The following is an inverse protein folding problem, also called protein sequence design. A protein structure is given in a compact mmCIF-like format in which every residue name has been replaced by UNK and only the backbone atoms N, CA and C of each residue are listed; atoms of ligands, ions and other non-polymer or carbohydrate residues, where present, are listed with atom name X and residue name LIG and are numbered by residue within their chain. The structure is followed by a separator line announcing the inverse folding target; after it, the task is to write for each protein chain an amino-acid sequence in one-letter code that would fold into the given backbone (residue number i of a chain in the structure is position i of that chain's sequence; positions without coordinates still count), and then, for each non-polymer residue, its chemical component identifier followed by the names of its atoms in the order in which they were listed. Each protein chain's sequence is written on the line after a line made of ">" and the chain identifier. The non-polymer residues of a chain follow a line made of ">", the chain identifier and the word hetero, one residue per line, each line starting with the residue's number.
data_IF_386141455752
#
_entry.id   IF_386141455752
#
_cell.length_a   1.000
_cell.length_b   1.000
_cell.length_c   1.000
_cell.angle_alpha   90.00
_cell.angle_beta   90.00
_cell.angle_gamma   90.00
#
_symmetry.space_group_name_H-M   'P 1'
#
loop_
_entity.id
_entity.type
_entity.pdbx_description
1 polymer ?
#
# COMPACT_ATOMS: atom_id res chain seq x y z
N UNK A 1 13.98 7.48 3.70
CA UNK A 1 12.89 8.44 3.38
C UNK A 1 12.45 9.48 4.19
N UNK A 2 11.99 10.44 4.13
CA UNK A 2 11.66 11.70 4.85
C UNK A 2 9.84 10.93 4.61
N UNK A 3 9.29 11.61 6.13
CA UNK A 3 7.73 11.24 5.86
C UNK A 3 6.91 11.64 4.58
N UNK A 4 7.17 12.87 3.94
CA UNK A 4 6.35 12.98 2.71
C UNK A 4 6.97 11.93 1.68
N UNK A 5 8.05 11.57 1.38
CA UNK A 5 8.26 10.44 0.52
C UNK A 5 7.14 9.14 0.89
N UNK A 6 7.31 8.46 1.85
CA UNK A 6 6.93 8.04 2.60
C UNK A 6 5.60 7.74 1.89
N UNK A 7 4.53 8.80 2.49
CA UNK A 7 3.50 9.40 1.78
C UNK A 7 2.76 8.88 0.19
N UNK A 8 4.07 9.72 -0.33
CA UNK A 8 3.81 9.72 -2.01
C UNK A 8 4.56 8.17 -2.04
N UNK A 9 5.49 7.71 -1.78
CA UNK A 9 5.49 6.54 -2.39
C UNK A 9 4.11 5.30 -1.98
N UNK A 10 3.62 5.50 -0.95
CA UNK A 10 2.75 4.22 -0.61
C UNK A 10 1.29 4.93 -1.47
N UNK A 11 0.90 6.02 -1.68
CA UNK A 11 0.18 6.47 -2.53
C UNK A 11 0.28 5.81 -3.93
N UNK A 12 1.22 6.09 -4.55
CA UNK A 12 1.47 4.98 -5.63
C UNK A 12 1.31 4.22 -5.87
N UNK A 13 1.28 3.43 -4.52
CA UNK A 13 0.73 1.42 -4.65
C UNK A 13 -0.49 1.39 -5.13
N UNK A 14 -1.56 2.38 -4.63
CA UNK A 14 -2.99 2.55 -4.94
C UNK A 14 -3.24 3.09 -6.27
N UNK A 15 -2.94 4.10 -6.97
CA UNK A 15 -2.80 4.97 -7.99
C UNK A 15 -1.90 4.47 -9.40
N UNK A 16 -1.15 4.02 -9.08
CA UNK A 16 -0.04 3.13 -10.06
C UNK A 16 0.04 2.47 -10.80
N UNK A 17 0.46 1.91 -11.81
CA UNK A 17 0.16 0.52 -12.36
C UNK A 17 1.19 -0.07 -12.54
N UNK A 18 1.82 -1.12 -13.25
CA UNK A 18 2.63 -1.79 -13.50
C UNK A 18 3.99 -1.37 -13.63
N UNK A 19 4.66 -0.13 -14.46
CA UNK A 19 5.39 0.55 -13.68
C UNK A 19 5.92 1.10 -12.76
N UNK A 20 4.91 1.22 -12.02
CA UNK A 20 5.44 1.47 -10.27
C UNK A 20 4.93 0.22 -9.58
N UNK A 21 4.97 -0.69 -9.54
CA UNK A 21 4.76 -1.82 -9.60
C UNK A 21 5.91 -2.41 -9.34
N UNK A 22 6.82 -2.84 -10.63
CA UNK A 22 7.83 -3.27 -10.99
C UNK A 22 9.27 -2.59 -10.29
N UNK A 23 9.07 -1.30 -10.40
CA UNK A 23 10.27 -0.34 -9.38
C UNK A 23 10.31 -0.21 -8.11
N UNK A 24 8.67 -0.46 -7.76
CA UNK A 24 8.98 -0.17 -5.70
C UNK A 24 8.66 -1.53 -5.23
N UNK A 25 7.82 -2.77 -5.77
CA UNK A 25 7.62 -3.59 -5.66
C UNK A 25 8.65 -4.98 -5.02
N UNK A 26 9.63 -5.53 -4.00
CA UNK A 26 9.83 -6.19 -4.59
C UNK A 26 9.13 -7.66 -4.72
N UNK A 27 9.97 -8.49 -5.98
CA UNK A 27 9.25 -9.51 -6.38
C UNK A 27 9.11 -10.84 -5.02
N UNK A 28 9.90 -10.31 -3.96
CA UNK A 28 9.80 -11.26 -2.43
C UNK A 28 8.39 -10.84 -1.67
N UNK A 29 7.84 -9.67 -2.15
CA UNK A 29 6.84 -8.90 -1.46
C UNK A 29 5.49 -9.76 -1.24
N UNK A 30 5.14 -9.87 -0.18
CA UNK A 30 3.70 -10.61 0.50
C UNK A 30 2.76 -9.34 0.90
N UNK A 31 1.88 -9.66 -0.29
CA UNK A 31 0.33 -9.07 0.26
C UNK A 31 -0.86 -9.90 0.17
N UNK A 32 -1.23 -9.33 1.19
CA UNK A 32 -3.01 -9.84 2.27
C UNK A 32 -4.15 -8.77 1.53
N UNK A 33 -4.28 -9.48 1.03
CA UNK A 33 -5.71 -8.53 -0.21
C UNK A 33 -7.37 -9.51 0.41
N UNK A 34 -8.23 -8.70 0.66
CA UNK A 34 -10.02 -8.87 1.04
C UNK A 34 -10.58 -9.72 -0.21
N UNK A 35 -9.56 -9.88 -1.64
CA UNK A 35 -10.52 -10.57 -2.73
C UNK A 35 -9.07 -11.65 -3.25
N UNK A 36 -9.75 -12.71 -3.72
CA UNK A 36 -8.91 -13.51 -4.38
C UNK A 36 -8.28 -13.14 -5.02
N UNK A 37 -6.74 -14.05 -4.88
CA UNK A 37 -6.72 -14.87 -4.49
C UNK A 37 -6.43 -14.88 -2.73
N UNK A 38 -6.10 -13.41 -2.55
CA UNK A 38 -6.17 -13.23 -0.85
C UNK A 38 -4.50 -12.91 -0.24
N UNK A 39 -3.83 -13.71 -1.25
CA UNK A 39 -2.39 -13.79 -0.60
C UNK A 39 -1.83 -14.05 -2.33
N UNK A 40 -0.91 -12.86 -2.21
CA UNK A 40 0.04 -12.74 -3.85
C UNK A 40 1.44 -12.29 -3.40
N UNK A 41 2.39 -12.76 -4.40
CA UNK A 41 3.77 -12.22 -4.26
C UNK A 41 3.76 -11.59 -5.02
N UNK A 42 5.02 -10.61 -4.98
CA UNK A 42 5.31 -9.33 -5.96
C UNK A 42 5.01 -9.57 -7.07
N UNK A 43 5.78 -10.22 -7.57
CA UNK A 43 5.88 -11.12 -8.99
C UNK A 43 4.15 -10.97 -9.40
N UNK A 44 3.30 -11.60 -8.36
CA UNK A 44 1.79 -12.09 -8.99
C UNK A 44 1.14 -10.38 -8.46
N UNK A 45 1.40 -9.62 -7.89
CA UNK A 45 1.08 -8.22 -8.03
C UNK A 45 1.33 -7.52 -8.82
N UNK A 46 2.18 -7.26 -9.72
CA UNK A 46 2.54 -7.09 -10.69
C UNK A 46 1.85 -6.95 -11.68
N UNK A 47 1.60 -8.62 -11.98
CA UNK A 47 0.37 -9.10 -13.21
C UNK A 47 -0.88 -8.44 -12.93
N UNK A 48 -1.47 -8.51 -11.77
CA UNK A 48 -2.67 -8.14 -11.48
C UNK A 48 -2.99 -6.62 -11.56
N UNK A 49 -2.07 -5.63 -11.38
CA UNK A 49 -2.26 -4.62 -11.64
C UNK A 49 -2.09 -3.96 -12.77
N UNK A 50 -1.55 -4.68 -14.04
CA UNK A 50 -1.27 -4.73 -15.74
C UNK A 50 -2.79 -4.67 -15.55
N UNK A 51 -3.67 -5.48 -15.43
CA UNK A 51 -5.09 -5.96 -16.12
C UNK A 51 -6.23 -4.85 -14.89
N UNK A 52 -5.87 -4.60 -13.90
CA UNK A 52 -6.86 -4.16 -13.25
C UNK A 52 -6.77 -2.58 -13.53
N UNK A 53 -7.73 -2.12 -13.10
CA UNK A 53 -7.98 -0.72 -13.45
C UNK A 53 -7.59 0.10 -11.93
N UNK A 54 -6.94 0.94 -11.95
CA UNK A 54 -6.24 1.55 -11.19
C UNK A 54 -6.77 2.81 -10.20
N UNK A 55 -6.93 2.77 -9.20
CA UNK A 55 -7.97 3.92 -8.25
C UNK A 55 -7.30 5.49 -8.87
N UNK A 56 -7.73 6.65 -8.76
CA UNK A 56 -8.45 7.31 -9.68
C UNK A 56 -7.11 8.84 -8.22
N UNK A 57 -7.35 8.48 -7.17
CA UNK A 57 -7.41 9.19 -5.75
C UNK A 57 -7.23 7.89 -4.85
N UNK A 58 -6.33 7.95 -3.64
CA UNK A 58 -6.35 8.04 -2.28
C UNK A 58 -6.22 9.07 -0.92
N UNK A 59 -6.86 9.25 -0.30
CA UNK A 59 -5.84 9.55 0.85
C UNK A 59 -5.95 8.97 1.62
N UNK A 60 -4.88 8.98 2.47
CA UNK A 60 -4.16 8.37 3.57
C UNK A 60 -4.48 9.53 5.19
N UNK A 61 -5.49 8.70 6.03
CA UNK A 61 -5.88 9.23 7.00
C UNK A 61 -4.84 8.37 7.89
N UNK A 62 -4.85 8.94 8.85
CA UNK A 62 -4.31 8.97 10.19
C UNK A 62 -2.80 8.16 10.42
N UNK A 63 -1.75 8.55 9.08
CA UNK A 63 -0.80 7.40 8.74
C UNK A 63 0.03 8.04 10.16
N UNK A 64 0.71 6.87 10.17
CA UNK A 64 1.63 6.31 11.04
C UNK A 64 2.66 6.18 10.87
N UNK A 65 3.70 6.52 11.04
CA UNK A 65 5.25 5.82 10.50
C UNK A 65 5.97 5.69 11.90
N UNK A 66 6.50 4.06 11.42
CA UNK A 66 7.47 3.72 12.34
C UNK A 66 8.78 3.18 12.12
N UNK A 67 10.16 4.09 12.39
CA UNK A 67 10.95 3.61 12.24
C UNK A 67 12.02 2.70 12.94
N UNK A 68 11.92 1.21 12.88
CA UNK A 68 12.15 0.34 14.31
C UNK A 68 13.84 0.29 14.26
N UNK A 69 14.28 0.51 12.71
CA UNK A 69 15.86 0.21 12.92
C UNK A 69 15.93 1.00 11.72
N UNK A 70 17.68 1.38 11.04
CA UNK A 70 18.12 2.05 9.95
C UNK A 70 17.44 0.67 8.91
N UNK A 71 16.97 1.66 7.55
CA UNK A 71 16.47 0.53 6.36
C UNK A 71 15.38 0.04 6.55
N UNK A 72 14.83 0.20 7.88
CA UNK A 72 13.17 -0.37 7.94
C UNK A 72 12.13 0.41 8.43
N UNK A 73 11.03 0.54 7.06
CA UNK A 73 9.61 1.62 7.31
C UNK A 73 8.79 0.28 7.77
N UNK A 74 7.92 1.43 9.41
CA UNK A 74 6.40 0.23 9.00
C UNK A 74 5.57 1.66 8.77
N UNK A 75 4.40 1.37 8.47
CA UNK A 75 3.37 2.12 8.42
C UNK A 75 2.30 1.59 8.22
N UNK A 76 1.06 2.50 9.23
CA UNK A 76 -0.02 1.75 9.51
C UNK A 76 -1.23 2.74 8.90
N UNK A 77 -2.03 2.91 8.44
CA UNK A 77 -3.35 3.81 8.22
C UNK A 77 -4.36 3.46 7.50
N UNK A 78 -5.52 4.65 7.62
CA UNK A 78 -6.91 4.40 6.99
C UNK A 78 -6.51 4.70 5.32
N UNK A 79 -7.38 3.92 4.47
CA UNK A 79 -6.97 4.54 3.25
C UNK A 79 -8.50 4.36 2.40
N UNK A 80 -8.67 5.77 2.37
CA UNK A 80 -10.06 5.96 1.28
C UNK A 80 -9.44 6.13 -0.21
N UNK A 81 -9.72 5.32 -1.20
CA UNK A 81 -9.60 5.04 -2.79
C UNK A 81 -10.67 5.65 -3.54
N UNK A 82 -10.56 6.65 -4.39
CA UNK A 82 -11.58 6.70 -5.36
C UNK A 82 -12.01 6.64 -6.72
N UNK A 83 -12.59 5.95 -7.25
CA UNK A 83 -12.30 5.95 -8.95
C UNK A 83 -13.72 6.29 -9.23
N UNK A 84 -14.30 7.63 -10.06
CA UNK A 84 -15.46 7.87 -10.82
C UNK A 84 -15.97 7.76 -9.33
N UNK A 85 -17.47 7.00 -9.42
CA UNK A 85 -18.42 6.92 -8.37
C UNK A 85 -17.88 5.94 -7.28
N UNK A 86 -17.04 4.94 -7.71
CA UNK A 86 -16.80 3.80 -6.57
C UNK A 86 -15.86 4.04 -5.28
N UNK A 87 -16.26 4.02 -4.23
CA UNK A 87 -15.10 4.50 -3.19
C UNK A 87 -15.04 2.99 -2.64
N UNK A 88 -13.69 2.92 -1.41
CA UNK A 88 -13.52 1.57 -1.15
C UNK A 88 -12.41 1.85 -0.34
N UNK A 89 -12.10 1.46 1.17
CA UNK A 89 -11.99 1.98 3.01
C UNK A 89 -11.23 1.08 3.04
N UNK A 90 -10.36 0.62 3.54
CA UNK A 90 -9.64 -0.13 4.11
C UNK A 90 -8.52 0.10 5.09
N UNK A 91 -8.06 -0.94 6.17
CA UNK A 91 -7.12 -0.09 7.19
C UNK A 91 -5.78 -0.98 6.74
N UNK A 92 -4.96 -0.51 6.51
CA UNK A 92 -3.68 -0.95 5.84
C UNK A 92 -2.47 -0.87 6.54
N UNK A 93 -1.61 -1.66 6.35
CA UNK A 93 0.10 -1.44 6.61
C UNK A 93 1.12 -2.14 5.44
N UNK A 94 2.24 -1.33 5.57
CA UNK A 94 3.07 -1.41 4.60
C UNK A 94 4.32 -1.85 5.12
N UNK A 95 5.01 -2.45 4.95
CA UNK A 95 6.57 -2.44 5.81
C UNK A 95 7.77 -1.85 4.37
N UNK A 96 8.87 -1.39 4.13
CA UNK A 96 9.83 -0.87 3.50
C UNK A 96 11.26 -1.69 4.00
N UNK A 97 11.74 -1.70 3.27
CA UNK A 97 12.76 -2.04 3.35
C UNK A 97 13.97 -1.62 2.67
N UNK A 98 14.93 -1.10 2.84
CA UNK A 98 15.53 -0.85 2.16
C UNK A 98 17.02 -1.37 1.52
N UNK A 99 17.35 -1.43 0.51
CA UNK A 99 18.14 -2.68 -0.35
C UNK A 99 19.70 -2.36 -0.52
N UNK A 100 19.81 -1.42 -1.28
CA UNK A 100 20.96 -0.08 -1.50
C UNK A 100 20.94 1.18 -1.19
N UNK A 101 21.71 1.59 -0.56
CA UNK A 101 21.43 3.42 -1.05
C UNK A 101 20.22 3.97 -0.62
N UNK A 102 19.46 4.72 -1.49
CA UNK A 102 18.33 5.54 -1.62
C UNK A 102 17.37 4.70 -2.19
N UNK A 103 17.83 3.44 -2.31
CA UNK A 103 16.42 2.27 -2.95
C UNK A 103 15.72 1.48 -1.91
N UNK A 104 14.78 1.66 -1.84
CA UNK A 104 13.39 1.32 -0.95
C UNK A 104 12.69 0.37 -2.14
N UNK A 105 12.26 -0.52 -1.16
CA UNK A 105 10.81 -1.48 -1.68
C UNK A 105 9.92 -1.97 -0.70
N UNK A 106 8.72 -2.35 -1.09
CA UNK A 106 7.78 -2.63 0.11
C UNK A 106 8.28 -4.48 -0.16
N UNK A 107 8.06 -4.87 1.20
CA UNK A 107 8.17 -6.23 0.75
C UNK A 107 7.09 -6.50 1.67
N UNK A 108 6.32 -6.06 2.09
CA UNK A 108 4.55 -6.65 2.82
C UNK A 108 3.70 -5.53 2.68
N UNK A 109 2.61 -5.41 2.58
CA UNK A 109 1.61 -4.85 2.57
C UNK A 109 0.08 -5.50 2.98
N UNK A 110 -0.37 -5.13 3.43
CA UNK A 110 -1.71 -5.64 4.12
C UNK A 110 -3.10 -4.98 3.94
N UNK A 111 -4.16 -5.04 3.01
CA UNK A 111 -5.71 -4.59 3.44
C UNK A 111 -6.68 -5.31 4.37
N UNK A 112 -7.21 -4.68 4.81
CA UNK A 112 -8.64 -5.07 5.65
C UNK A 112 -9.72 -4.10 5.86
N UNK A 113 -10.22 -5.10 5.09
CA UNK A 113 -11.84 -4.05 5.30
C UNK A 113 -12.61 -4.17 6.56
N UNK A 114 -12.55 -3.30 6.98
CA UNK A 114 -13.25 -3.08 9.01
C UNK A 114 -14.81 -4.38 8.44
N UNK A 115 -14.74 -4.94 9.50
CA UNK A 115 -16.16 -5.93 9.79
C UNK A 115 -16.98 -5.11 10.51
N UNK A 116 -17.13 -3.69 10.95
CA UNK A 116 -17.87 -3.22 11.78
C UNK A 116 -17.36 -1.88 11.42
N UNK A 117 -18.76 -0.88 11.01
CA UNK A 117 -18.89 0.45 10.91
C UNK A 117 -17.76 1.19 11.57
N UNK A 118 -17.37 2.22 11.44
CA UNK A 118 -16.49 3.05 12.35
C UNK A 118 -17.62 3.58 13.00
N UNK A 119 -17.08 4.01 14.63
CA UNK A 119 -17.98 4.86 15.34
C UNK A 119 -18.47 6.16 14.58
N UNK A 120 -19.35 6.60 15.17
CA UNK A 120 -19.56 7.72 14.84
C UNK A 120 -18.92 8.79 15.63
N UNK A 121 -18.14 9.94 15.40
CA UNK A 121 -17.23 10.97 16.20
C UNK A 121 -18.20 11.58 16.93
N UNK A 122 -18.47 11.49 18.71
CA UNK A 122 -19.48 12.00 19.28
C UNK A 122 -18.68 13.48 20.08
#
# INVERSE_FOLDING_TARGET
>A
MDDDRVREFEERLWTGGEDVYRRYVSGDCLMVLPEPPFVMSGEEAVEAVADTPRWSSVELRDLQIRRPREGLITLAYEADARRGEQSYRAYCTSTYLRLDHEEWRVVQHQQTVPAVAKPPVG
#
